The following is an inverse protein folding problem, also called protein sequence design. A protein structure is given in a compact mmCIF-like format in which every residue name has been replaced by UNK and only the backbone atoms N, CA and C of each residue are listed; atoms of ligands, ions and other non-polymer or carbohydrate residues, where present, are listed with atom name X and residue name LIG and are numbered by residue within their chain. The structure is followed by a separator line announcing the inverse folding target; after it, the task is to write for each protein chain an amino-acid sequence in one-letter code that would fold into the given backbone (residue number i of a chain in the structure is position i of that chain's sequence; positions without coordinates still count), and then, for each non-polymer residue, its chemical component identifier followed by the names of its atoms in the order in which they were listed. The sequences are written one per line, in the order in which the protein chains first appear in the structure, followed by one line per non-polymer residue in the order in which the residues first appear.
data_IF_584838145266
#
_entry.id   IF_584838145266
#
_cell.length_a   1.000
_cell.length_b   1.000
_cell.length_c   1.000
_cell.angle_alpha   90.00
_cell.angle_beta   90.00
_cell.angle_gamma   90.00
#
_symmetry.space_group_name_H-M   'P 1'
#
loop_
_entity.id
_entity.type
_entity.pdbx_description
1 polymer ?
#
# COMPACT_ATOMS: atom_id res chain seq x y z
N UNK A 1 -18.84 -0.87 12.68
CA UNK A 1 -17.64 -1.20 13.28
C UNK A 1 -17.19 -0.28 12.59
N UNK A 2 -16.39 0.35 13.47
CA UNK A 2 -15.10 1.07 12.06
C UNK A 2 -13.76 0.26 13.43
N UNK A 3 -12.66 -0.01 12.20
CA UNK A 3 -11.08 -0.46 12.93
C UNK A 3 -10.36 0.42 11.90
N UNK A 4 -9.35 0.28 13.20
CA UNK A 4 -8.60 0.95 12.59
C UNK A 4 -7.12 -0.03 13.00
N UNK A 5 -6.62 0.04 12.29
CA UNK A 5 -4.66 -0.93 12.51
C UNK A 5 -3.86 -0.62 11.64
N UNK A 6 -2.92 -0.63 12.36
CA UNK A 6 -1.50 -0.34 11.67
C UNK A 6 -0.81 -1.94 10.94
N UNK A 7 -0.73 -1.74 9.52
CA UNK A 7 0.25 -3.20 9.29
C UNK A 7 1.31 -2.46 8.44
N UNK A 8 2.33 -3.53 8.97
CA UNK A 8 3.72 -3.22 8.32
C UNK A 8 3.72 -3.72 6.61
N UNK A 9 2.85 -5.16 6.24
CA UNK A 9 3.12 -5.75 5.03
C UNK A 9 1.89 -5.51 4.27
N UNK A 10 2.52 -4.18 3.28
CA UNK A 10 1.56 -4.17 2.18
C UNK A 10 0.41 -4.66 1.65
N UNK A 11 0.94 -5.96 1.30
CA UNK A 11 0.29 -6.74 0.46
C UNK A 11 -1.23 -7.29 1.48
N UNK A 12 -0.84 -7.57 2.69
CA UNK A 12 -1.73 -7.24 3.81
C UNK A 12 -2.84 -6.17 4.04
N UNK A 13 -2.42 -4.95 3.56
CA UNK A 13 -2.92 -4.23 3.74
C UNK A 13 -4.22 -4.19 2.61
N UNK A 14 -3.67 -4.24 1.37
CA UNK A 14 -3.95 -4.02 0.29
C UNK A 14 -5.36 -5.16 0.09
N UNK A 15 -4.86 -6.48 1.16
CA UNK A 15 -5.91 -7.19 0.57
C UNK A 15 -7.27 -6.80 1.21
N UNK A 16 -7.17 -6.77 2.58
CA UNK A 16 -7.91 -6.56 3.63
C UNK A 16 -8.54 -5.52 4.41
N UNK A 17 -7.39 -4.09 3.91
CA UNK A 17 -8.41 -2.92 4.12
C UNK A 17 -8.76 -2.41 2.89
N UNK A 18 -10.21 -1.77 3.53
CA UNK A 18 -11.08 -0.87 2.19
C UNK A 18 -10.60 0.33 2.27
N UNK A 19 -9.92 1.18 2.98
CA UNK A 19 -8.67 1.96 3.17
C UNK A 19 -7.71 2.35 3.29
N UNK A 20 -6.56 3.28 3.01
CA UNK A 20 -5.39 3.35 3.54
C UNK A 20 -4.72 4.66 3.81
N UNK A 21 -4.06 5.03 5.38
CA UNK A 21 -3.45 6.18 5.33
C UNK A 21 -1.65 5.44 5.50
N UNK A 22 -1.37 6.47 4.33
CA UNK A 22 -0.03 6.17 4.07
C UNK A 22 1.31 7.02 5.08
N UNK A 23 2.10 6.55 5.98
CA UNK A 23 2.55 7.55 6.59
C UNK A 23 4.16 6.82 6.51
N UNK A 24 5.08 8.38 6.61
CA UNK A 24 6.30 8.11 6.23
C UNK A 24 6.87 9.64 7.03
N UNK A 25 8.18 9.07 8.04
CA UNK A 25 8.62 10.26 9.18
C UNK A 25 7.40 11.01 9.41
N UNK A 26 6.68 10.28 10.46
CA UNK A 26 5.29 10.75 10.98
C UNK A 26 4.37 11.70 10.58
N UNK A 27 4.75 11.90 8.70
CA UNK A 27 3.35 12.61 8.31
C UNK A 27 2.81 11.19 7.38
N UNK A 28 1.21 11.95 7.34
CA UNK A 28 0.43 11.11 6.14
C UNK A 28 0.47 12.13 4.96
N UNK A 29 1.41 11.47 3.88
CA UNK A 29 1.65 11.74 2.33
C UNK A 29 0.03 10.96 1.73
N UNK A 30 -0.45 9.87 1.78
CA UNK A 30 -1.49 9.66 1.09
C UNK A 30 -2.34 9.19 1.91
N UNK A 31 -3.90 8.78 1.42
CA UNK A 31 -5.02 8.72 1.85
C UNK A 31 -6.09 8.30 0.82
N UNK A 32 -6.87 7.12 1.05
CA UNK A 32 -7.80 6.60 -0.08
C UNK A 32 -8.33 5.42 0.38
N UNK A 33 -8.88 5.20 -0.81
CA UNK A 33 -9.37 3.75 -1.33
C UNK A 33 -8.19 2.59 -1.51
N UNK A 34 -8.60 1.62 -2.51
CA UNK A 34 -7.44 0.74 -3.34
C UNK A 34 -6.76 1.48 -4.51
N UNK A 35 -7.24 3.06 -4.56
CA UNK A 35 -6.60 3.44 -5.35
C UNK A 35 -5.29 4.35 -4.86
N UNK A 36 -4.61 4.51 -3.36
CA UNK A 36 -3.63 4.64 -2.74
C UNK A 36 -2.57 3.62 -3.07
N UNK A 37 -2.65 2.26 -3.76
CA UNK A 37 -1.39 1.20 -3.80
C UNK A 37 -1.34 1.01 -5.33
N UNK A 38 -0.68 2.73 -5.92
CA UNK A 38 0.30 2.57 -6.87
C UNK A 38 1.61 2.49 -6.98
N UNK A 39 2.55 2.29 -7.72
CA UNK A 39 4.00 2.10 -7.26
C UNK A 39 4.46 3.58 -6.92
N UNK A 40 4.52 4.67 -7.25
CA UNK A 40 5.29 5.75 -6.64
C UNK A 40 4.72 5.89 -5.24
N UNK A 41 3.78 5.52 -4.53
CA UNK A 41 3.18 5.84 -3.62
C UNK A 41 3.75 4.45 -2.38
N UNK A 42 4.14 3.96 -3.06
CA UNK A 42 4.90 2.15 -2.39
C UNK A 42 6.38 2.51 -2.35
N UNK A 43 6.56 3.18 -3.70
CA UNK A 43 8.38 3.18 -3.92
C UNK A 43 8.47 4.13 -2.66
N UNK A 44 7.60 5.79 -2.69
CA UNK A 44 8.31 6.20 -1.60
C UNK A 44 7.85 6.15 -0.04
N UNK A 45 7.16 5.24 -0.10
CA UNK A 45 6.98 4.16 1.37
C UNK A 45 8.08 3.77 1.89
N UNK A 46 8.15 2.65 1.11
CA UNK A 46 9.60 1.61 1.26
C UNK A 46 10.89 1.77 0.52
N UNK A 47 11.14 3.07 0.38
CA UNK A 47 12.45 3.26 -0.96
C UNK A 47 13.08 2.46 -1.51
N UNK A 48 11.94 1.55 -2.00
CA UNK A 48 12.29 0.70 -3.03
C UNK A 48 11.78 0.74 -4.27
N UNK A 49 12.27 0.10 -5.63
CA UNK A 49 11.55 -0.11 -6.62
C UNK A 49 10.57 -1.15 -6.66
N UNK A 50 9.27 -1.45 -7.21
CA UNK A 50 8.30 -2.45 -6.97
C UNK A 50 6.87 -2.18 -8.01
N UNK A 51 6.63 -3.30 -8.56
CA UNK A 51 6.09 -3.78 -9.62
C UNK A 51 4.59 -3.60 -8.62
N UNK A 52 2.75 -3.07 -9.36
CA UNK A 52 2.11 -3.39 -8.73
C UNK A 52 0.79 -4.38 -9.83
N UNK A 53 0.76 -5.31 -9.75
CA UNK A 53 -0.20 -6.12 -10.42
C UNK A 53 -1.28 -6.23 -10.06
N UNK A 54 -1.98 -5.88 -11.13
CA UNK A 54 -4.03 -5.95 -10.72
C UNK A 54 -4.20 -6.87 -11.69
N UNK A 55 -4.83 -8.29 -10.24
CA UNK A 55 -5.45 -9.26 -11.10
C UNK A 55 -6.93 -9.29 -10.63
N UNK A 56 -8.11 -9.23 -11.01
CA UNK A 56 -9.52 -9.33 -10.58
C UNK A 56 -9.30 -8.17 -9.62
N UNK A 57 -10.06 -8.19 -8.39
CA UNK A 57 -10.29 -7.79 -7.00
C UNK A 57 -9.13 -7.60 -6.38
N UNK A 58 -7.87 -8.44 -6.79
CA UNK A 58 -6.49 -8.62 -5.92
C UNK A 58 -5.79 -7.56 -6.13
N UNK A 59 -4.87 -7.33 -5.66
CA UNK A 59 -3.32 -6.59 -5.88
C UNK A 59 -1.85 -7.23 -4.97
N UNK A 60 -0.95 -7.21 -5.80
CA UNK A 60 -0.22 -7.72 -5.36
C UNK A 60 1.10 -6.84 -5.93
N UNK A 61 2.13 -6.67 -4.81
CA UNK A 61 2.83 -5.52 -4.89
C UNK A 61 4.33 -6.90 -4.27
N UNK A 62 5.26 -6.28 -5.53
CA UNK A 62 6.74 -7.16 -5.61
C UNK A 62 7.69 -6.08 -5.65
N UNK A 63 8.68 -6.50 -5.26
CA UNK A 63 9.71 -5.73 -5.61
C UNK A 63 10.43 -6.13 -6.86
N UNK A 64 11.02 -4.95 -7.61
CA UNK A 64 11.08 -5.46 -8.85
C UNK A 64 12.80 -5.83 -8.91
N UNK A 65 13.55 -5.66 -8.39
CA UNK A 65 14.82 -6.57 -8.34
C UNK A 65 14.84 -7.30 -6.72
N UNK A 66 14.94 -8.49 -6.77
CA UNK A 66 15.48 -9.04 -5.54
C UNK A 66 16.75 -10.45 -6.00
#
# INVERSE_FOLDING_TARGET
ITVIITIHDINMAARFCNKALMLKQGTVFASGDQSVYVSANIEYLYDIEVEVVRYKDNICIMPKNL
#
